data_IF_697111944434
#
_entry.id   IF_697111944434
#
_cell.length_a   1.000
_cell.length_b   1.000
_cell.length_c   1.000
_cell.angle_alpha   90.00
_cell.angle_beta   90.00
_cell.angle_gamma   90.00
#
_symmetry.space_group_name_H-M   'P 1'
#
loop_
_entity.id
_entity.type
_entity.pdbx_description
1 polymer ?
#
# COMPACT_ATOMS: atom_id res chain seq x y z
N UNK A 1 2.21 -5.77 -27.12
CA UNK A 1 0.46 -5.86 -26.64
C UNK A 1 0.77 -5.23 -25.51
N UNK A 2 0.56 -4.32 -25.43
CA UNK A 2 0.70 -3.07 -23.58
C UNK A 2 -0.78 -3.30 -23.93
N UNK A 3 -1.49 -3.65 -22.85
CA UNK A 3 -2.62 -3.24 -22.64
C UNK A 3 -2.88 -1.39 -22.06
N UNK A 4 -4.09 -1.06 -23.08
CA UNK A 4 -4.16 0.44 -23.45
C UNK A 4 -4.97 0.87 -22.20
N UNK A 5 -5.78 0.09 -21.58
CA UNK A 5 -6.41 0.64 -20.41
C UNK A 5 -6.10 0.36 -19.17
N UNK A 6 -5.53 1.20 -18.61
CA UNK A 6 -4.86 1.36 -17.29
C UNK A 6 -5.73 1.34 -15.91
N UNK A 7 -7.29 1.64 -16.42
CA UNK A 7 -8.30 1.35 -15.21
C UNK A 7 -9.07 -0.05 -15.84
N UNK A 8 -9.45 -0.97 -15.08
CA UNK A 8 -10.37 -1.82 -14.60
C UNK A 8 -11.62 -1.37 -14.02
N UNK A 9 -12.64 -1.17 -14.84
CA UNK A 9 -14.21 -1.36 -13.77
C UNK A 9 -14.24 0.40 -13.14
N UNK A 10 -12.92 1.20 -13.56
CA UNK A 10 -12.94 2.47 -12.94
C UNK A 10 -11.92 2.19 -11.93
N UNK A 11 -11.38 1.09 -11.95
CA UNK A 11 -10.62 1.28 -10.48
C UNK A 11 -8.74 0.75 -11.20
N UNK A 12 -8.02 1.34 -10.69
CA UNK A 12 -6.89 0.88 -10.99
C UNK A 12 -6.02 0.18 -9.89
N UNK A 13 -4.76 0.08 -10.50
CA UNK A 13 -3.75 -1.10 -9.27
C UNK A 13 -2.91 0.42 -8.39
N UNK A 14 -3.04 -0.05 -7.31
CA UNK A 14 -2.64 1.10 -6.44
C UNK A 14 -3.87 2.06 -5.96
N UNK A 15 -4.94 1.98 -6.42
CA UNK A 15 -6.24 2.80 -5.47
C UNK A 15 -6.40 2.06 -4.10
N UNK A 16 -6.58 3.45 -3.51
CA UNK A 16 -7.45 2.70 -2.02
C UNK A 16 -8.29 2.90 -2.04
N UNK A 17 -9.42 1.64 -1.61
CA UNK A 17 -10.86 0.95 -1.94
C UNK A 17 -10.90 0.54 -0.72
N UNK A 18 -12.03 0.81 -0.17
CA UNK A 18 -12.91 -0.29 0.64
C UNK A 18 -14.09 -1.24 0.08
N UNK A 19 -13.51 -2.13 0.32
CA UNK A 19 -14.52 -3.88 0.34
C UNK A 19 -15.39 -4.07 1.26
N UNK A 20 -17.19 -3.89 1.16
CA UNK A 20 -17.81 -4.14 2.45
C UNK A 20 -18.00 -5.70 1.46
N UNK A 21 -17.54 -6.93 2.11
CA UNK A 21 -18.16 -8.18 2.19
C UNK A 21 -19.10 -8.95 2.90
N UNK A 22 -20.66 -8.87 2.28
CA UNK A 22 -21.57 -9.31 2.54
C UNK A 22 -21.83 -10.92 3.21
N UNK A 23 -20.94 -11.64 2.74
CA UNK A 23 -20.74 -12.82 2.78
C UNK A 23 -19.80 -13.58 2.16
N UNK A 24 -19.54 -14.47 3.18
CA UNK A 24 -18.06 -15.52 2.75
C UNK A 24 -17.42 -15.61 4.15
N UNK A 25 -16.12 -16.61 3.64
CA UNK A 25 -15.22 -16.76 4.45
C UNK A 25 -14.33 -15.50 4.70
N UNK A 26 -14.88 -14.29 4.03
CA UNK A 26 -14.05 -12.65 4.19
C UNK A 26 -14.44 -11.59 4.63
N UNK A 27 -16.16 -12.11 5.17
CA UNK A 27 -17.71 -11.00 5.73
C UNK A 27 -16.31 -10.14 6.16
N UNK A 28 -16.81 -8.63 6.35
CA UNK A 28 -16.47 -7.42 7.18
C UNK A 28 -15.98 -6.29 5.78
N UNK A 29 -15.99 -5.37 6.63
CA UNK A 29 -14.75 -4.38 6.06
C UNK A 29 -13.52 -4.20 5.72
N UNK A 30 -12.72 -4.46 4.58
CA UNK A 30 -11.50 -4.38 4.05
C UNK A 30 -11.09 -2.89 3.83
N UNK A 31 -10.66 -2.46 4.26
CA UNK A 31 -10.03 -1.14 3.66
C UNK A 31 -8.77 -1.27 3.18
N UNK A 32 -8.27 -0.78 1.88
CA UNK A 32 -6.74 -1.01 1.87
C UNK A 32 -6.29 -0.64 0.23
N UNK A 33 -5.57 -1.02 0.25
CA UNK A 33 -4.67 -1.05 -1.36
C UNK A 33 -5.23 -1.66 -2.64
N UNK A 34 -6.03 -1.46 -3.93
CA UNK A 34 -5.92 -2.74 -4.52
C UNK A 34 -5.32 -2.69 -5.75
N UNK A 35 -4.92 -4.14 -5.84
CA UNK A 35 -3.92 -5.02 -6.59
C UNK A 35 -5.27 -5.71 -7.80
N UNK A 36 -4.85 -5.21 -9.03
CA UNK A 36 -6.17 -5.22 -9.67
C UNK A 36 -5.20 -6.40 -11.60
N UNK A 37 -5.81 -7.54 -11.40
CA UNK A 37 -5.01 -8.77 -12.68
C UNK A 37 -5.86 -8.70 -13.53
N UNK A 38 -5.34 -8.86 -14.85
CA UNK A 38 -6.07 -8.69 -16.53
C UNK A 38 -7.18 -9.58 -16.06
N UNK A 39 -7.53 -10.74 -15.31
CA UNK A 39 -8.70 -11.07 -15.45
C UNK A 39 -9.96 -10.61 -14.37
N UNK A 40 -9.56 -9.10 -13.90
CA UNK A 40 -10.75 -8.60 -13.55
C UNK A 40 -10.83 -8.98 -12.12
N UNK A 41 -10.40 -9.96 -10.91
CA UNK A 41 -9.88 -10.47 -10.00
C UNK A 41 -9.15 -9.06 -9.15
N UNK A 42 -9.61 -9.06 -7.86
CA UNK A 42 -9.07 -7.67 -7.05
C UNK A 42 -8.28 -8.27 -5.77
N UNK A 43 -6.97 -7.62 -5.67
CA UNK A 43 -6.33 -8.16 -4.43
C UNK A 43 -6.59 -7.20 -3.40
N UNK A 44 -6.85 -7.17 -2.31
CA UNK A 44 -7.24 -6.35 -1.49
C UNK A 44 -6.22 -6.20 -0.43
N UNK A 45 -5.11 -5.31 -0.50
CA UNK A 45 -3.34 -5.08 0.72
C UNK A 45 -4.31 -4.30 1.53
N UNK A 46 -4.76 -5.35 2.71
CA UNK A 46 -4.96 -4.29 4.31
C UNK A 46 -4.12 -5.11 4.97
N UNK A 47 -3.84 -4.06 6.65
CA UNK A 47 -2.95 -4.04 7.63
C UNK A 47 -2.86 -5.85 7.86
N UNK A 48 -3.80 -6.92 8.03
CA UNK A 48 -3.95 -7.82 8.48
C UNK A 48 -3.93 -9.10 7.46
N UNK A 49 -3.08 -8.21 6.25
CA UNK A 49 -3.32 -9.51 5.10
C UNK A 49 -3.66 -8.86 3.67
N UNK A 50 -3.51 -9.73 2.59
CA UNK A 50 -3.77 -9.69 1.39
C UNK A 50 -5.35 -10.63 1.19
N UNK A 51 -6.18 -9.71 0.99
CA UNK A 51 -7.43 -10.09 0.56
C UNK A 51 -7.57 -10.74 -0.84
N UNK A 52 -7.29 -11.77 -1.68
CA UNK A 52 -7.66 -12.10 -3.14
C UNK A 52 -8.73 -12.28 -3.01
N UNK A 53 -9.33 -12.55 -4.72
CA UNK A 53 -10.62 -12.43 -4.96
C UNK A 53 -11.83 -12.05 -4.60
N UNK A 54 -12.16 -10.56 -4.85
CA UNK A 54 -13.07 -10.23 -4.13
C UNK A 54 -13.48 -9.26 -5.48
N UNK A 55 -14.97 -9.54 -5.53
CA UNK A 55 -15.09 -8.86 -6.69
C UNK A 55 -15.25 -7.72 -6.42
N UNK A 56 -15.47 -6.48 -7.56
CA UNK A 56 -15.45 -4.97 -8.01
C UNK A 56 -16.72 -4.46 -7.34
N UNK A 57 -18.11 -5.02 -7.30
CA UNK A 57 -19.09 -5.15 -7.17
C UNK A 57 -19.19 -4.43 -5.57
N UNK A 58 -18.26 -5.03 -4.66
CA UNK A 58 -18.12 -4.88 -3.17
C UNK A 58 -17.50 -4.28 -2.62
N UNK A 59 -16.34 -3.31 -4.09
CA UNK A 59 -15.35 -2.36 -3.60
C UNK A 59 -15.77 -0.90 -3.63
N UNK A 60 -15.52 0.06 -3.10
CA UNK A 60 -16.08 1.52 -2.89
C UNK A 60 -14.57 2.28 -3.27
N UNK A 61 -14.22 3.17 -4.37
CA UNK A 61 -13.29 3.57 -4.35
C UNK A 61 -13.21 4.54 -3.19
N UNK A 62 -12.08 4.93 -2.47
CA UNK A 62 -11.64 5.75 -1.47
C UNK A 62 -10.72 6.68 -1.83
N UNK A 63 -9.46 6.34 -2.61
CA UNK A 63 -9.06 7.28 -3.18
C UNK A 63 -8.02 7.06 -4.38
N UNK A 64 -8.03 7.53 -5.65
CA UNK A 64 -7.28 7.36 -6.41
C UNK A 64 -5.97 7.25 -6.19
N UNK A 65 -5.06 6.60 -6.72
CA UNK A 65 -3.51 6.33 -7.21
C UNK A 65 -2.76 6.77 -7.89
N UNK A 66 -2.95 8.56 -7.71
CA UNK A 66 -2.35 9.40 -8.44
C UNK A 66 -1.62 10.08 -8.69
N UNK A 67 -0.55 9.18 -7.72
CA UNK A 67 0.96 9.42 -7.06
C UNK A 67 0.89 10.26 -5.56
N UNK A 68 -0.19 10.82 -5.26
CA UNK A 68 -0.03 11.36 -4.22
C UNK A 68 -0.51 10.87 -3.11
N UNK A 69 0.06 9.76 -2.69
CA UNK A 69 0.03 8.88 -1.43
C UNK A 69 0.49 9.27 -0.26
N UNK A 70 -0.50 10.17 0.67
CA UNK A 70 -0.10 10.21 1.63
C UNK A 70 0.29 9.13 2.69
N UNK A 71 1.49 8.63 3.05
CA UNK A 71 1.84 7.63 3.31
C UNK A 71 1.33 8.13 4.69
N UNK A 72 0.25 7.00 5.52
CA UNK A 72 0.83 5.90 6.47
C UNK A 72 0.32 4.23 5.80
N UNK A 73 0.78 3.43 6.19
CA UNK A 73 1.33 2.71 7.24
C UNK A 73 2.50 2.22 7.32
N UNK A 74 3.66 2.17 7.98
CA UNK A 74 4.78 1.00 8.32
C UNK A 74 4.45 -0.27 8.43
N UNK A 75 4.52 -0.81 6.85
CA UNK A 75 4.99 -2.09 7.61
C UNK A 75 5.97 -2.92 7.71
N UNK A 76 6.13 -3.10 9.28
CA UNK A 76 7.78 -3.78 9.65
C UNK A 76 8.10 -4.72 9.15
N UNK A 77 9.19 -4.18 8.31
CA UNK A 77 10.69 -5.03 7.75
C UNK A 77 11.90 -4.46 7.40
N UNK A 78 12.49 -3.99 8.20
CA UNK A 78 13.74 -3.76 7.97
C UNK A 78 14.16 -2.39 8.60
N UNK A 79 14.15 -2.13 9.60
CA UNK A 79 14.68 -0.76 9.82
C UNK A 79 15.94 -0.81 11.27
N UNK A 80 16.93 -1.69 10.45
CA UNK A 80 18.11 -1.75 10.99
C UNK A 80 19.40 -0.30 10.42
N UNK A 81 18.96 0.88 10.34
CA UNK A 81 20.17 1.76 10.14
C UNK A 81 19.37 2.52 11.67
N UNK A 82 20.19 2.48 12.73
CA UNK A 82 20.58 3.54 13.48
C UNK A 82 21.28 4.23 13.21
N UNK A 83 20.38 5.69 12.94
CA UNK A 83 21.15 7.18 12.63
C UNK A 83 22.14 7.69 13.74
N UNK A 84 23.12 6.54 13.88
CA UNK A 84 24.09 7.49 14.90
C UNK A 84 24.48 8.60 14.89
N UNK A 85 23.80 9.96 15.58
CA UNK A 85 24.50 11.25 14.95
C UNK A 85 25.36 11.45 15.71
N UNK A 86 26.48 12.11 14.20
CA UNK A 86 27.65 13.05 14.38
C UNK A 86 27.64 13.61 15.63
N UNK A 87 28.20 13.23 16.89
CA UNK A 87 28.63 13.90 17.88
C UNK A 87 30.04 14.38 17.74
N UNK A 88 30.46 15.67 16.87
CA UNK A 88 31.21 16.73 16.99
C UNK A 88 31.96 16.87 18.42
N UNK A 89 33.19 16.02 18.29
CA UNK A 89 34.08 16.37 19.49
C UNK A 89 34.60 17.57 18.60
N UNK A 90 35.11 18.91 18.97
CA UNK A 90 36.59 18.95 18.47
C UNK A 90 36.95 18.89 20.07
N UNK A 91 38.27 18.65 19.42
CA UNK A 91 39.76 18.97 19.90
C UNK A 91 41.11 18.54 19.01
N UNK A 92 41.37 19.59 18.18
CA UNK A 92 43.43 19.66 18.43
C UNK A 92 43.48 19.59 19.95
N UNK A 93 44.63 19.24 20.29
CA UNK A 93 46.56 19.84 20.11
C UNK A 93 47.40 18.90 19.24
N UNK A 94 47.63 19.22 18.16
CA UNK A 94 48.92 19.97 18.30
C UNK A 94 50.62 18.89 19.00
N UNK A 95 51.24 18.77 18.02
CA UNK A 95 52.61 19.02 18.12
C UNK A 95 53.32 18.39 19.42
N UNK A 96 54.00 17.07 18.80
CA UNK A 96 55.86 17.05 19.22
C UNK A 96 56.58 16.63 18.21
#
# INVERSE_FOLDING_TARGET
>A
YLMRQKQVKGFQTGDRVRAIVPAGKKTGSHTGRVAIRKTGIFNIQTEQGAVQGISWRHCTLLQRGDGYGYHPFNTKGGADREPRVVRRTTRYPSRR
#
